data_IF_834753148515
#
_entry.id   IF_834753148515
#
_cell.length_a   1.000
_cell.length_b   1.000
_cell.length_c   1.000
_cell.angle_alpha   90.00
_cell.angle_beta   90.00
_cell.angle_gamma   90.00
#
_symmetry.space_group_name_H-M   'P 1'
#
loop_
_entity.id
_entity.type
_entity.pdbx_description
1 polymer ?
#
# COMPACT_ATOMS: atom_id res chain seq x y z
N UNK A 1 -2.41 -3.82 -17.69
CA UNK A 1 -3.22 -3.75 -18.62
C UNK A 1 -4.17 -4.06 -18.76
N UNK A 2 -4.47 -5.46 -18.62
CA UNK A 2 -5.75 -6.07 -18.71
C UNK A 2 -6.73 -5.69 -17.41
N UNK A 3 -6.53 -4.98 -16.56
CA UNK A 3 -7.30 -4.76 -15.82
C UNK A 3 -7.70 -3.30 -16.15
N UNK A 4 -7.25 -2.23 -16.46
CA UNK A 4 -7.63 -0.94 -17.30
C UNK A 4 -8.42 -1.66 -18.44
N UNK A 5 -8.05 -2.24 -19.15
CA UNK A 5 -8.46 -2.53 -20.77
C UNK A 5 -9.52 -2.89 -20.13
N UNK A 6 -9.87 -4.11 -19.74
CA UNK A 6 -11.48 -4.97 -19.20
C UNK A 6 -12.32 -3.76 -18.52
N UNK A 7 -12.05 -3.24 -17.32
CA UNK A 7 -12.56 -1.54 -16.66
C UNK A 7 -13.38 -0.78 -17.96
N UNK A 8 -12.43 -0.25 -18.38
CA UNK A 8 -13.15 0.48 -19.64
C UNK A 8 -13.99 -0.27 -20.53
N UNK A 9 -14.05 -1.41 -20.90
CA UNK A 9 -15.06 -2.35 -21.79
C UNK A 9 -16.22 -2.49 -20.81
N UNK A 10 -16.15 -3.18 -19.36
CA UNK A 10 -17.13 -3.73 -19.02
C UNK A 10 -18.01 -2.65 -17.79
N UNK A 11 -16.63 -1.90 -17.22
CA UNK A 11 -17.06 -0.77 -16.03
C UNK A 11 -16.58 -1.44 -14.89
N UNK A 12 -16.16 -2.86 -14.51
CA UNK A 12 -15.69 -3.74 -13.65
C UNK A 12 -14.14 -3.98 -13.56
N UNK A 13 -14.17 -4.34 -12.17
CA UNK A 13 -12.85 -4.37 -11.66
C UNK A 13 -12.59 -5.64 -12.01
N UNK A 14 -11.60 -6.30 -12.64
CA UNK A 14 -11.38 -7.80 -12.60
C UNK A 14 -9.42 -7.60 -12.68
N UNK A 15 -9.09 -8.60 -12.14
CA UNK A 15 -7.26 -8.54 -12.60
C UNK A 15 -7.22 -10.08 -12.78
N UNK A 16 -5.97 -10.28 -13.35
CA UNK A 16 -5.25 -11.46 -13.96
C UNK A 16 -5.68 -12.47 -12.72
N UNK A 17 -5.98 -13.68 -12.94
CA UNK A 17 -5.89 -14.77 -11.76
C UNK A 17 -4.33 -15.60 -12.25
N UNK A 18 -3.53 -15.37 -11.00
CA UNK A 18 -2.62 -15.90 -10.62
C UNK A 18 -3.34 -17.42 -10.19
N UNK A 19 -2.43 -18.57 -10.22
CA UNK A 19 -2.38 -18.98 -9.76
C UNK A 19 -0.81 -19.62 -8.98
N UNK A 20 -1.83 -19.53 -7.37
CA UNK A 20 -0.49 -19.83 -6.28
C UNK A 20 -1.86 -20.74 -5.38
N UNK A 21 -0.78 -21.72 -5.17
CA UNK A 21 -1.60 -23.16 -4.35
C UNK A 21 -1.69 -22.22 -2.88
N UNK A 22 -0.54 -21.37 -2.19
CA UNK A 22 -0.36 -20.61 -0.87
C UNK A 22 -1.27 -19.53 -0.68
N UNK A 23 -1.57 -19.39 0.28
CA UNK A 23 -3.06 -18.16 0.30
C UNK A 23 -2.35 -17.04 0.81
N UNK A 24 -1.50 -16.67 1.30
CA UNK A 24 -0.34 -15.53 1.53
C UNK A 24 0.16 -14.72 0.47
N UNK A 25 1.10 -15.88 -0.32
CA UNK A 25 1.24 -15.39 -1.60
C UNK A 25 0.06 -14.38 -2.69
N UNK A 26 -1.40 -15.27 -2.63
CA UNK A 26 -2.29 -14.64 -3.50
C UNK A 26 -3.08 -13.82 -2.80
N UNK A 27 -2.22 -13.12 -1.40
CA UNK A 27 -2.84 -12.09 -0.87
C UNK A 27 -1.89 -10.78 -0.84
N UNK A 28 -0.43 -11.17 -1.57
CA UNK A 28 0.68 -10.18 -1.58
C UNK A 28 0.01 -9.76 -3.15
N UNK A 29 -0.27 -10.62 -4.24
CA UNK A 29 0.03 -10.79 -5.27
C UNK A 29 -1.33 -10.15 -5.22
N UNK A 30 -2.58 -10.28 -4.89
CA UNK A 30 -3.63 -9.30 -4.99
C UNK A 30 -3.87 -8.35 -4.93
N UNK A 31 -2.78 -7.91 -3.46
CA UNK A 31 -2.50 -6.19 -2.79
C UNK A 31 -1.56 -5.76 -3.82
N UNK A 32 -0.47 -6.04 -4.31
CA UNK A 32 0.02 -5.15 -5.35
C UNK A 32 -0.24 -5.22 -6.70
N UNK A 33 -1.37 -5.96 -7.41
CA UNK A 33 -1.86 -5.93 -8.54
C UNK A 33 -3.20 -4.23 -8.21
N UNK A 34 -3.55 -4.48 -6.70
CA UNK A 34 -4.65 -3.60 -6.48
C UNK A 34 -4.13 -1.96 -6.38
N UNK A 35 -2.64 -2.02 -5.93
CA UNK A 35 -1.56 -0.85 -6.11
C UNK A 35 -1.12 -0.24 -7.33
N UNK A 36 -0.94 -1.23 -8.24
CA UNK A 36 -0.69 -0.95 -9.76
C UNK A 36 -1.98 -0.34 -10.71
N UNK A 37 -3.17 -0.95 -10.37
CA UNK A 37 -4.26 -0.90 -10.33
C UNK A 37 -4.53 0.87 -10.03
N UNK A 38 -4.61 1.08 -8.82
CA UNK A 38 -5.01 2.50 -8.31
C UNK A 38 -3.76 3.65 -8.59
N UNK A 39 -2.45 3.60 -8.52
CA UNK A 39 -1.77 4.39 -9.33
C UNK A 39 -2.20 4.30 -10.78
N UNK A 40 -2.66 3.47 -12.09
CA UNK A 40 -2.82 4.03 -12.96
C UNK A 40 -4.00 4.75 -13.14
N UNK A 41 -5.10 3.97 -12.07
CA UNK A 41 -6.85 5.02 -12.40
C UNK A 41 -6.33 6.33 -11.92
N UNK A 42 -5.74 6.95 -10.37
CA UNK A 42 -5.16 8.46 -10.32
C UNK A 42 -4.63 8.69 -11.88
N UNK A 43 -3.34 8.01 -12.14
CA UNK A 43 -2.95 8.85 -13.09
C UNK A 43 -3.65 9.10 -14.66
N UNK A 44 -4.69 8.36 -14.81
CA UNK A 44 -5.71 8.47 -15.83
C UNK A 44 -7.37 9.15 -15.56
N UNK A 45 -7.25 9.56 -14.26
CA UNK A 45 -8.06 10.16 -13.74
C UNK A 45 -9.81 9.43 -13.79
N UNK A 46 -9.69 8.35 -13.50
CA UNK A 46 -10.61 7.43 -13.09
C UNK A 46 -11.01 6.84 -11.71
N UNK A 47 -12.15 7.95 -11.32
CA UNK A 47 -12.40 7.87 -10.00
C UNK A 47 -12.75 6.23 -9.41
N UNK A 48 -13.68 6.16 -10.31
CA UNK A 48 -14.73 4.84 -9.73
C UNK A 48 -13.19 3.50 -9.88
N UNK A 49 -12.53 3.70 -10.37
CA UNK A 49 -11.74 2.23 -10.73
C UNK A 49 -10.76 2.66 -9.96
N UNK A 50 -10.41 3.75 -9.26
CA UNK A 50 -9.72 4.46 -8.31
C UNK A 50 -9.97 3.64 -6.78
N UNK A 51 -11.61 4.24 -6.65
CA UNK A 51 -12.37 3.96 -5.30
C UNK A 51 -12.31 2.31 -5.19
N UNK A 52 -12.69 1.63 -6.36
CA UNK A 52 -12.54 -0.17 -6.75
C UNK A 52 -10.93 -0.24 -6.18
N UNK A 53 -9.82 -0.08 -6.45
CA UNK A 53 -8.60 0.07 -6.27
C UNK A 53 -8.15 -0.08 -4.95
N UNK A 54 -8.78 1.14 -4.43
CA UNK A 54 -8.65 1.75 -2.98
C UNK A 54 -9.41 0.47 -1.92
N UNK A 55 -10.71 -0.15 -2.40
CA UNK A 55 -11.22 -1.28 -1.20
C UNK A 55 -10.54 -2.59 -1.59
N UNK A 56 -9.82 -2.52 -2.74
CA UNK A 56 -9.11 -4.02 -2.67
C UNK A 56 -7.56 -4.06 -2.20
N UNK A 57 -6.91 -2.78 -2.13
CA UNK A 57 -5.81 -2.00 -1.40
C UNK A 57 -6.17 -2.68 0.23
N UNK A 58 -7.36 -1.44 0.42
CA UNK A 58 -7.69 -2.32 2.31
C UNK A 58 -8.10 -3.52 2.35
N UNK A 59 -8.72 -4.45 1.73
CA UNK A 59 -9.16 -5.65 1.52
C UNK A 59 -7.73 -6.94 2.30
N UNK A 60 -7.22 -6.56 0.75
CA UNK A 60 -5.75 -7.73 0.86
C UNK A 60 -4.37 -6.92 1.89
N UNK A 61 -4.23 -5.88 1.96
CA UNK A 61 -3.47 -4.94 2.94
C UNK A 61 -3.68 -5.65 4.23
N UNK A 62 -4.97 -5.29 4.84
CA UNK A 62 -5.53 -5.98 5.89
C UNK A 62 -5.17 -7.19 6.78
N UNK A 63 -4.92 -7.83 5.86
CA UNK A 63 -4.50 -9.59 5.87
C UNK A 63 -2.69 -9.63 6.06
N UNK A 64 -1.95 -8.33 5.76
CA UNK A 64 -0.37 -8.03 5.49
C UNK A 64 -0.36 -7.61 6.97
N UNK A 65 1.25 -7.91 7.09
CA UNK A 65 1.91 -7.04 8.32
C UNK A 65 2.36 -6.12 7.74
N UNK A 66 2.77 -5.53 8.71
CA UNK A 66 2.88 -3.20 7.76
C UNK A 66 4.75 -3.71 6.79
N UNK A 67 5.31 -4.23 7.13
CA UNK A 67 6.58 -4.82 6.80
C UNK A 67 6.50 -5.31 5.29
N UNK A 68 5.34 -6.44 4.87
CA UNK A 68 5.25 -6.38 4.09
C UNK A 68 4.76 -5.68 3.39
N UNK A 69 3.57 -4.83 3.52
CA UNK A 69 2.70 -3.95 2.68
C UNK A 69 4.26 -2.85 2.44
N UNK A 70 4.69 -2.64 3.30
CA UNK A 70 6.30 -1.26 3.04
C UNK A 70 7.13 -2.28 1.96
N UNK A 71 7.56 -3.53 1.82
CA UNK A 71 7.76 -3.89 0.85
C UNK A 71 7.87 -4.09 -0.17
N UNK A 72 6.41 -4.03 -0.20
CA UNK A 72 5.42 -4.63 -1.62
C UNK A 72 5.44 -2.84 -2.35
N UNK A 73 5.21 -2.09 -1.40
CA UNK A 73 5.17 -0.80 -1.97
C UNK A 73 6.64 -0.13 -2.11
N UNK A 74 7.66 -0.54 -1.34
CA UNK A 74 9.25 -0.31 -1.48
C UNK A 74 8.83 -0.51 -3.60
N UNK A 75 9.17 -1.77 -3.86
CA UNK A 75 9.28 -2.64 -5.07
C UNK A 75 8.29 -1.66 -6.11
N UNK A 76 7.17 -0.89 -5.93
CA UNK A 76 6.62 0.26 -6.95
C UNK A 76 7.61 1.47 -7.44
N UNK A 77 8.20 1.56 -7.99
CA UNK A 77 8.76 2.35 -8.76
C UNK A 77 7.90 3.72 -8.80
N UNK A 78 6.52 3.57 -8.73
CA UNK A 78 5.78 5.25 -8.77
C UNK A 78 5.57 5.76 -7.14
N UNK A 79 6.09 5.27 -6.56
CA UNK A 79 5.53 5.71 -5.24
C UNK A 79 6.40 7.26 -5.29
N UNK A 80 7.34 7.98 -5.27
CA UNK A 80 8.15 8.81 -5.69
C UNK A 80 7.24 9.97 -6.25
N UNK A 81 6.67 9.51 -7.53
CA UNK A 81 6.17 10.53 -8.73
C UNK A 81 4.86 10.83 -8.43
N UNK A 82 3.90 10.24 -7.87
CA UNK A 82 2.94 10.77 -7.57
C UNK A 82 2.45 11.23 -5.87
N UNK A 83 1.60 12.24 -5.70
CA UNK A 83 1.64 12.39 -3.98
C UNK A 83 -0.06 12.02 -3.74
N UNK A 84 -0.29 11.01 -3.79
CA UNK A 84 -1.76 9.98 -3.48
C UNK A 84 -1.77 10.35 -2.19
N UNK A 85 -2.52 11.49 -1.79
CA UNK A 85 -2.71 11.33 -0.12
C UNK A 85 -3.77 10.67 0.20
N UNK A 86 -4.77 9.80 -0.84
CA UNK A 86 -5.03 8.55 0.05
C UNK A 86 -4.42 7.46 0.81
N UNK A 87 -3.26 7.35 -0.50
CA UNK A 87 -2.68 6.31 -0.21
C UNK A 87 -1.67 6.15 1.45
N UNK A 88 -1.16 7.41 1.66
CA UNK A 88 -0.03 8.28 2.42
C UNK A 88 -1.37 7.95 3.60
N UNK A 89 -2.20 8.35 3.53
CA UNK A 89 -3.07 8.02 4.64
C UNK A 89 -3.32 7.13 5.37
N UNK A 90 -3.50 6.11 4.30
CA UNK A 90 -3.69 4.50 4.26
C UNK A 90 -2.09 4.05 4.87
N UNK A 91 -0.90 4.44 4.78
CA UNK A 91 0.43 4.08 5.52
C UNK A 91 0.33 4.57 6.75
N UNK A 92 -0.12 5.75 6.91
CA UNK A 92 -0.14 6.69 7.98
C UNK A 92 -1.16 5.83 9.44
N UNK A 93 -2.34 5.15 8.93
CA UNK A 93 -3.38 4.56 9.90
C UNK A 93 -2.47 3.21 9.98
N UNK A 94 -1.61 2.20 8.66
CA UNK A 94 -1.27 1.31 9.16
C UNK A 94 -0.07 1.60 9.97
N UNK A 95 0.87 2.49 10.20
CA UNK A 95 1.46 2.76 11.06
C UNK A 95 0.92 3.04 12.28
N UNK A 96 0.09 3.72 12.64
CA UNK A 96 -0.54 3.95 13.80
C UNK A 96 -1.02 2.78 14.47
N UNK A 97 -1.60 1.57 13.99
CA UNK A 97 -2.01 0.81 13.88
C UNK A 97 -0.75 0.10 14.82
N UNK A 98 -0.20 -0.09 14.20
CA UNK A 98 1.48 -0.93 14.43
C UNK A 98 1.99 -0.29 15.57
N UNK A 99 1.84 0.82 15.61
CA UNK A 99 2.58 1.65 17.30
C UNK A 99 1.54 1.41 18.65
N UNK A 100 0.77 1.25 18.18
CA UNK A 100 -0.72 1.09 19.37
C UNK A 100 -0.23 -0.53 19.62
N UNK A 101 -0.09 -1.09 19.13
CA UNK A 101 0.57 -2.92 19.08
C UNK A 101 1.70 -3.23 19.30
N UNK A 102 2.46 -2.43 18.84
CA UNK A 102 4.03 -2.42 19.43
C UNK A 102 4.84 -1.22 19.03
N UNK A 103 5.04 -0.09 19.42
CA UNK A 103 5.70 0.73 18.96
C UNK A 103 7.63 0.65 19.26
N UNK A 104 8.17 -0.75 19.84
CA UNK A 104 9.11 -1.04 19.93
C UNK A 104 9.52 -1.76 18.36
N UNK A 105 8.88 -2.74 17.65
CA UNK A 105 8.91 -2.35 16.14
C UNK A 105 9.51 -1.58 15.52
N UNK A 106 9.38 -0.84 15.14
CA UNK A 106 9.88 0.58 14.55
C UNK A 106 11.39 0.20 14.51
N UNK A 107 11.96 0.29 15.41
CA UNK A 107 13.88 0.00 15.82
C UNK A 107 14.04 -1.42 15.27
N UNK A 108 12.91 -2.21 15.31
CA UNK A 108 13.69 -3.39 14.84
C UNK A 108 14.47 -3.54 12.98
N UNK A 109 15.19 -4.11 12.79
CA UNK A 109 15.71 -4.41 11.16
C UNK A 109 14.39 -4.83 10.46
N UNK A 110 13.68 -5.85 10.56
CA UNK A 110 12.50 -5.75 9.63
C UNK A 110 11.95 -4.64 9.30
N UNK A 111 11.38 -3.52 10.27
CA UNK A 111 11.13 -2.48 9.83
C UNK A 111 12.10 -1.53 9.04
N UNK A 112 13.34 -1.51 9.34
CA UNK A 112 14.04 -0.73 8.59
C UNK A 112 14.36 -1.18 7.35
N UNK A 113 14.40 -2.63 7.20
CA UNK A 113 14.69 -3.11 5.44
C UNK A 113 13.30 -2.99 4.68
N UNK A 114 12.24 -3.00 5.55
CA UNK A 114 10.93 -3.46 4.50
C UNK A 114 10.99 -1.68 4.16
N UNK A 115 11.49 -0.69 4.72
CA UNK A 115 10.79 0.61 4.18
C UNK A 115 12.00 0.70 3.32
N UNK A 116 13.69 0.46 3.45
CA UNK A 116 14.58 1.02 2.59
C UNK A 116 15.01 1.94 2.38
N UNK A 117 15.88 2.59 1.58
CA UNK A 117 16.37 4.02 1.25
C UNK A 117 15.35 4.66 0.32
N UNK A 118 14.82 5.94 0.61
CA UNK A 118 14.60 6.56 -0.52
C UNK A 118 12.91 7.76 0.20
N UNK A 119 12.33 7.74 -1.09
CA UNK A 119 11.00 8.43 -0.66
C UNK A 119 9.89 7.92 0.68
N UNK A 120 9.54 6.70 0.07
CA UNK A 120 9.38 6.00 1.08
C UNK A 120 9.56 6.15 2.74
N UNK A 121 10.89 5.95 2.84
CA UNK A 121 12.03 5.91 3.74
C UNK A 121 11.39 7.28 4.41
N UNK A 122 11.87 8.97 3.95
CA UNK A 122 11.75 9.94 4.39
C UNK A 122 9.93 9.96 4.44
N UNK A 123 8.89 9.80 4.05
CA UNK A 123 7.79 9.50 4.34
C UNK A 123 8.04 8.88 5.53
N UNK A 124 8.25 7.75 6.18
CA UNK A 124 7.41 6.83 6.83
C UNK A 124 8.10 7.73 7.95
N UNK A 125 9.49 8.17 8.33
CA UNK A 125 10.42 8.94 8.96
C UNK A 125 9.39 9.90 9.86
N UNK A 126 8.92 10.71 8.68
CA UNK A 126 8.43 12.16 8.89
C UNK A 126 7.49 12.05 9.78
N UNK A 127 6.38 10.67 9.75
CA UNK A 127 5.04 10.36 9.96
C UNK A 127 5.14 9.49 11.16
N UNK A 128 6.23 8.40 11.37
CA UNK A 128 6.76 8.33 12.36
C UNK A 128 6.84 9.50 13.57
N UNK A 129 7.75 10.31 13.66
CA UNK A 129 7.82 11.55 14.36
C UNK A 129 6.23 11.94 14.26
N UNK A 130 5.73 12.58 13.70
CA UNK A 130 4.45 13.07 14.06
C UNK A 130 3.71 12.04 14.98
N UNK A 131 3.77 11.43 14.53
CA UNK A 131 2.74 9.82 15.49
C UNK A 131 3.70 9.68 16.95
N UNK A 132 4.79 10.10 17.23
CA UNK A 132 5.79 9.78 18.14
C UNK A 132 4.99 11.00 18.92
N UNK A 133 5.24 12.40 18.59
CA UNK A 133 5.11 13.99 19.09
C UNK A 133 3.45 14.15 19.77
N UNK A 134 2.10 13.30 18.75
CA UNK A 134 0.97 13.37 19.18
C UNK A 134 0.76 12.61 20.40
N UNK A 135 1.66 11.73 20.78
CA UNK A 135 1.29 10.67 22.10
C UNK A 135 2.36 11.38 23.41
N UNK A 136 2.96 12.44 23.45
CA UNK A 136 3.69 12.66 24.04
C UNK A 136 2.78 13.96 24.86
N UNK A 137 2.18 14.68 23.92
CA UNK A 137 1.06 16.16 24.51
C UNK A 137 -0.26 15.54 24.85
#
# INVERSE_FOLDING_TARGET
>A
GHTLVHYLYTGTYQTLETKSDDAASMTHIKFKQALLVFAIATMYELPDLEGLAKEQIRTHGSLMALDEVLDTTKKCTWFPKMAWSWFHEYLQDRVKEQFDLDYAYFTRKVYINSVGDGALHKFMTCHLLETFTEKLT
#
